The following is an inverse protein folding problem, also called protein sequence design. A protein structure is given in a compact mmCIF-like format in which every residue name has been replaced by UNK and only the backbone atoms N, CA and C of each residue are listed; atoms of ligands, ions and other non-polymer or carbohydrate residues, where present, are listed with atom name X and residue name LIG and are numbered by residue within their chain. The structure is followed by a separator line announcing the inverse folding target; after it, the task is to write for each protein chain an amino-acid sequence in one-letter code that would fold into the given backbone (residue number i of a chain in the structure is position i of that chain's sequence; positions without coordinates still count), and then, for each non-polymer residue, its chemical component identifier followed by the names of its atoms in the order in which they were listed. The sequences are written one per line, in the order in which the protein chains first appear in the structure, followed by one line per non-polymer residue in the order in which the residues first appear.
data_IF_050522671316
#
_entry.id   IF_050522671316
#
_cell.length_a   1.000
_cell.length_b   1.000
_cell.length_c   1.000
_cell.angle_alpha   90.00
_cell.angle_beta   90.00
_cell.angle_gamma   90.00
#
_symmetry.space_group_name_H-M   'P 1'
#
loop_
_entity.id
_entity.type
_entity.pdbx_description
1 polymer ?
#
# COMPACT_ATOMS: atom_id res chain seq x y z
N UNK A 1 -25.25 -7.18 -2.58
CA UNK A 1 -25.01 -7.25 -3.96
C UNK A 1 -23.47 -8.05 -3.82
N UNK A 2 -22.66 -7.11 -3.88
CA UNK A 2 -21.09 -7.72 -4.08
C UNK A 2 -21.05 -9.12 -3.35
N UNK A 3 -20.78 -8.85 -1.60
CA UNK A 3 -20.89 -9.75 -0.75
C UNK A 3 -21.73 -10.48 -0.76
N UNK A 4 -22.53 -10.37 -1.34
CA UNK A 4 -23.89 -11.55 -1.04
C UNK A 4 -24.04 -12.16 -2.47
N UNK A 5 -23.37 -12.14 -3.30
CA UNK A 5 -22.61 -12.53 -4.49
C UNK A 5 -21.80 -13.54 -4.47
N UNK A 6 -20.64 -13.05 -3.55
CA UNK A 6 -19.64 -13.95 -3.32
C UNK A 6 -20.00 -15.26 -2.25
N UNK A 7 -20.87 -15.02 -1.76
CA UNK A 7 -21.94 -16.34 -0.07
C UNK A 7 -22.43 -16.83 -1.54
N UNK A 8 -23.28 -16.31 -2.46
CA UNK A 8 -23.83 -17.49 -2.93
C UNK A 8 -23.21 -17.78 -4.48
N UNK A 9 -21.77 -18.01 -4.57
CA UNK A 9 -20.79 -18.41 -5.50
C UNK A 9 -19.78 -19.25 -4.93
N UNK A 10 -20.26 -19.18 -3.42
CA UNK A 10 -19.63 -20.18 -2.44
C UNK A 10 -17.43 -19.45 -1.90
N UNK A 11 -17.35 -18.63 -2.46
CA UNK A 11 -15.88 -17.94 -2.45
C UNK A 11 -15.85 -17.33 -1.24
N UNK A 12 -16.90 -17.09 -0.92
CA UNK A 12 -16.24 -16.30 0.70
C UNK A 12 -18.03 -16.59 1.78
N UNK A 13 -17.68 -16.77 2.81
CA UNK A 13 -19.11 -16.65 3.68
C UNK A 13 -18.57 -15.52 4.69
N UNK A 14 -19.76 -14.82 4.91
CA UNK A 14 -19.39 -14.16 6.33
C UNK A 14 -19.07 -14.36 7.60
N UNK A 15 -19.33 -15.47 7.81
CA UNK A 15 -19.20 -16.22 9.06
C UNK A 15 -17.83 -17.19 9.66
N UNK A 16 -17.40 -16.85 8.14
CA UNK A 16 -15.99 -17.20 8.18
C UNK A 16 -14.98 -16.19 8.15
N UNK A 17 -15.37 -14.95 8.24
CA UNK A 17 -14.78 -13.66 8.55
C UNK A 17 -13.57 -13.98 10.07
N UNK A 18 -12.56 -13.36 9.90
CA UNK A 18 -10.97 -13.37 10.75
C UNK A 18 -11.62 -12.58 11.95
N UNK A 19 -12.35 -11.29 11.67
CA UNK A 19 -12.74 -10.51 13.10
C UNK A 19 -14.63 -10.35 13.18
N UNK A 20 -14.52 -11.14 14.40
CA UNK A 20 -16.15 -10.68 15.01
C UNK A 20 -16.87 -9.77 14.27
N UNK A 21 -16.21 -8.38 13.61
CA UNK A 21 -17.02 -7.59 13.09
C UNK A 21 -16.91 -7.22 11.48
N UNK A 22 -17.94 -7.25 10.61
CA UNK A 22 -17.57 -7.01 9.50
C UNK A 22 -17.45 -5.32 8.94
N UNK A 23 -16.46 -4.67 8.57
CA UNK A 23 -16.06 -3.38 7.83
C UNK A 23 -16.61 -3.16 6.94
N UNK A 24 -18.10 -3.26 6.31
CA UNK A 24 -18.67 -2.82 5.28
C UNK A 24 -18.60 -1.50 4.77
N UNK A 25 -17.64 -0.73 5.19
CA UNK A 25 -16.88 0.66 4.91
C UNK A 25 -16.15 -0.28 4.38
N UNK A 26 -15.35 -0.99 4.39
CA UNK A 26 -14.43 -1.44 3.35
C UNK A 26 -14.43 -1.60 2.16
N UNK A 27 -15.53 -2.30 2.12
CA UNK A 27 -16.35 -2.91 0.65
C UNK A 27 -16.44 -1.49 -0.19
N UNK A 28 -17.68 -1.32 0.50
CA UNK A 28 -18.08 0.37 -0.42
C UNK A 28 -17.25 1.18 -0.64
N UNK A 29 -16.23 1.57 0.28
CA UNK A 29 -15.41 2.32 -0.31
C UNK A 29 -13.97 1.59 -0.87
N UNK A 30 -13.69 0.42 -0.99
CA UNK A 30 -13.27 -0.22 -1.85
C UNK A 30 -13.51 -0.55 -3.49
N UNK A 31 -14.90 -0.41 -3.14
CA UNK A 31 -15.43 -0.55 -4.52
C UNK A 31 -15.33 0.69 -5.51
N UNK A 32 -15.02 1.77 -4.73
CA UNK A 32 -14.81 3.53 -5.55
C UNK A 32 -13.70 3.42 -5.79
N UNK A 33 -12.73 2.56 -5.97
CA UNK A 33 -11.19 2.70 -6.41
C UNK A 33 -11.53 2.11 -7.77
N UNK A 34 -10.78 2.72 -8.53
CA UNK A 34 -10.42 2.52 -10.13
C UNK A 34 -9.67 0.97 -10.11
N UNK A 35 -8.77 0.22 -9.41
CA UNK A 35 -8.27 -0.44 -9.53
C UNK A 35 -8.78 -1.58 -8.49
N UNK A 36 -9.54 -1.64 -8.00
CA UNK A 36 -10.20 -2.91 -6.80
C UNK A 36 -11.27 -3.22 -7.99
N UNK A 37 -12.20 -1.87 -8.63
CA UNK A 37 -12.84 -2.33 -9.29
C UNK A 37 -13.24 -2.49 -10.58
N UNK A 38 -11.59 -2.58 -10.97
CA UNK A 38 -11.16 -3.33 -12.07
C UNK A 38 -10.53 -4.54 -11.77
N UNK A 39 -10.06 -5.09 -10.95
CA UNK A 39 -9.60 -6.01 -10.42
C UNK A 39 -10.61 -7.34 -10.81
N UNK A 40 -11.70 -6.97 -10.13
CA UNK A 40 -13.03 -7.81 -10.26
C UNK A 40 -13.83 -7.93 -11.32
N UNK A 41 -13.74 -6.51 -12.11
CA UNK A 41 -14.95 -6.31 -13.49
C UNK A 41 -15.67 -5.78 -12.92
N UNK A 42 -16.26 -4.96 -11.93
CA UNK A 42 -17.31 -5.15 -11.29
C UNK A 42 -18.40 -3.93 -11.94
N UNK A 43 -19.35 -4.12 -12.18
CA UNK A 43 -20.19 -3.47 -12.83
C UNK A 43 -20.50 -1.60 -12.32
N UNK A 44 -20.66 -0.79 -13.00
CA UNK A 44 -20.79 0.53 -12.56
C UNK A 44 -22.32 0.37 -11.56
N UNK A 45 -21.94 1.48 -10.35
CA UNK A 45 -23.24 1.25 -9.45
C UNK A 45 -24.47 1.97 -9.60
N UNK A 46 -24.19 2.54 -11.16
CA UNK A 46 -25.55 2.94 -11.64
C UNK A 46 -26.49 1.76 -12.73
N UNK A 47 -25.92 0.52 -12.66
CA UNK A 47 -26.07 -0.99 -13.18
C UNK A 47 -26.61 -1.77 -11.95
N UNK A 48 -27.97 -1.33 -11.26
CA UNK A 48 -28.80 -2.45 -10.80
C UNK A 48 -28.60 -3.66 -11.27
N UNK A 49 -27.76 -4.90 -11.10
CA UNK A 49 -27.68 -6.35 -11.57
C UNK A 49 -27.13 -7.18 -10.29
N UNK A 50 -28.24 -7.92 -10.20
CA UNK A 50 -28.00 -9.19 -9.12
C UNK A 50 -26.57 -9.73 -9.40
N UNK A 51 -25.69 -9.55 -10.13
CA UNK A 51 -24.50 -10.73 -10.33
C UNK A 51 -23.36 -8.97 -10.70
N UNK A 52 -23.17 -8.06 -9.82
CA UNK A 52 -22.33 -6.96 -10.67
C UNK A 52 -21.13 -7.30 -10.76
N UNK A 53 -20.11 -8.84 -10.43
CA UNK A 53 -19.42 -9.10 -10.78
C UNK A 53 -19.53 -10.37 -11.92
N UNK A 54 -18.85 -10.30 -12.82
CA UNK A 54 -18.66 -11.25 -13.84
C UNK A 54 -17.90 -12.56 -13.31
N UNK A 55 -18.72 -14.07 -13.69
CA UNK A 55 -18.97 -14.94 -13.38
C UNK A 55 -17.08 -15.47 -14.11
N UNK A 56 -16.66 -15.26 -14.53
CA UNK A 56 -14.69 -14.99 -14.86
C UNK A 56 -14.13 -14.64 -13.88
N UNK A 57 -14.36 -13.80 -13.31
CA UNK A 57 -13.84 -12.65 -12.05
C UNK A 57 -14.56 -13.47 -10.60
N UNK A 58 -15.04 -14.89 -10.61
CA UNK A 58 -15.36 -15.33 -9.24
C UNK A 58 -14.05 -15.51 -8.11
N UNK A 59 -12.80 -15.83 -8.64
CA UNK A 59 -12.00 -16.17 -7.57
C UNK A 59 -11.02 -14.93 -7.37
N UNK A 60 -11.21 -13.77 -8.15
CA UNK A 60 -10.44 -12.63 -7.85
C UNK A 60 -11.07 -11.83 -6.61
N UNK A 61 -13.15 -11.99 -6.74
CA UNK A 61 -13.92 -11.84 -5.78
C UNK A 61 -13.33 -12.24 -4.22
N UNK A 62 -13.05 -13.85 -4.26
CA UNK A 62 -12.72 -14.53 -2.93
C UNK A 62 -11.95 -13.61 -2.68
N UNK A 63 -10.85 -13.55 -3.56
CA UNK A 63 -9.20 -13.20 -2.82
C UNK A 63 -9.36 -11.69 -2.28
N UNK A 64 -10.20 -10.87 -3.57
CA UNK A 64 -11.11 -9.18 -2.52
C UNK A 64 -11.45 -9.10 -1.40
N UNK A 65 -12.09 -10.83 -1.12
CA UNK A 65 -13.43 -10.70 0.31
C UNK A 65 -11.87 -11.22 1.13
N UNK A 66 -11.18 -12.23 1.43
CA UNK A 66 -9.82 -12.53 1.98
C UNK A 66 -9.07 -11.63 2.36
N UNK A 67 -8.73 -10.49 1.69
CA UNK A 67 -8.35 -9.18 1.91
C UNK A 67 -8.62 -8.78 2.51
N UNK A 68 -9.82 -8.04 2.21
CA UNK A 68 -11.03 -7.25 3.39
C UNK A 68 -11.07 -7.87 4.54
N UNK A 69 -11.52 -9.31 4.76
CA UNK A 69 -12.02 -9.42 6.12
C UNK A 69 -11.59 -10.76 6.89
N UNK A 70 -10.40 -11.31 5.79
CA UNK A 70 -9.67 -12.69 6.24
C UNK A 70 -10.80 -13.76 6.03
N UNK A 71 -9.82 -15.21 6.67
CA UNK A 71 -10.36 -16.63 7.08
C UNK A 71 -10.09 -16.67 8.34
N UNK A 72 -10.84 -17.41 9.22
CA UNK A 72 -10.63 -18.31 10.35
C UNK A 72 -10.59 -19.81 10.03
N UNK A 73 -11.29 -20.20 9.18
CA UNK A 73 -10.63 -21.36 8.71
C UNK A 73 -9.44 -21.22 8.28
N UNK A 74 -9.22 -20.97 7.56
CA UNK A 74 -7.57 -20.60 6.64
C UNK A 74 -6.83 -20.17 7.34
N UNK A 75 -7.05 -19.55 8.32
CA UNK A 75 -6.33 -18.96 9.25
C UNK A 75 -5.62 -17.38 8.61
N UNK A 76 -5.56 -17.29 7.87
CA UNK A 76 -5.65 -16.03 7.00
C UNK A 76 -6.40 -14.53 7.87
N UNK A 77 -5.10 -13.35 7.99
CA UNK A 77 -5.78 -12.14 8.73
C UNK A 77 -6.33 -11.51 7.35
N UNK A 78 -6.86 -10.28 7.30
CA UNK A 78 -7.32 -9.37 6.53
C UNK A 78 -6.05 -8.38 6.26
N UNK A 79 -5.83 -8.43 5.11
CA UNK A 79 -4.31 -7.34 5.01
C UNK A 79 -4.74 -6.07 4.75
N UNK A 80 -6.30 -5.47 4.64
CA UNK A 80 -7.06 -4.21 4.75
C UNK A 80 -7.10 -4.07 6.82
N UNK A 81 -6.81 -3.18 7.65
CA UNK A 81 -6.49 -2.78 8.85
C UNK A 81 -7.55 -1.73 8.87
N UNK A 82 -7.63 -0.60 8.06
CA UNK A 82 -7.99 0.35 7.97
C UNK A 82 -8.41 0.77 7.08
N UNK A 83 -9.47 1.71 6.42
CA UNK A 83 -9.91 1.83 5.27
C UNK A 83 -8.54 3.16 4.46
N UNK A 84 -7.85 4.07 5.13
CA UNK A 84 -6.73 4.72 4.72
C UNK A 84 -5.65 4.50 6.19
N UNK A 85 -4.67 4.11 5.05
CA UNK A 85 -3.73 4.14 4.09
C UNK A 85 -3.89 2.67 3.57
N UNK A 86 -4.88 1.49 3.88
CA UNK A 86 -4.88 0.13 3.52
C UNK A 86 -5.70 0.11 1.62
N UNK A 87 -6.53 0.47 1.82
CA UNK A 87 -7.54 0.70 0.55
C UNK A 87 -6.77 1.07 -0.25
N UNK A 88 -6.17 2.49 0.13
CA UNK A 88 -5.47 3.24 -1.39
C UNK A 88 -4.41 2.14 -1.40
N UNK A 89 -3.42 1.08 -0.94
CA UNK A 89 -2.13 0.24 -1.14
C UNK A 89 -2.92 -0.54 -2.06
N UNK A 90 -4.03 -1.33 -1.20
CA UNK A 90 -4.62 -2.57 -1.83
C UNK A 90 -5.00 -1.98 -3.35
N UNK A 91 -5.79 -1.06 -3.50
CA UNK A 91 -6.01 -0.64 -5.02
C UNK A 91 -4.81 -0.57 -6.17
N UNK A 92 -3.50 -0.11 -5.65
CA UNK A 92 -2.47 0.20 -6.67
C UNK A 92 -1.84 -1.10 -6.83
N UNK A 93 -1.82 -1.89 -5.60
CA UNK A 93 -1.37 -3.47 -5.85
C UNK A 93 -2.05 -4.26 -6.82
N UNK A 94 -3.58 -3.94 -6.94
CA UNK A 94 -4.24 -4.81 -7.64
C UNK A 94 -4.14 -5.05 -8.80
N UNK A 95 -3.73 -3.16 -9.18
CA UNK A 95 -3.42 -3.02 -10.51
C UNK A 95 -2.19 -3.22 -11.17
N UNK A 96 -1.04 -3.70 -10.15
CA UNK A 96 -0.01 -3.63 -11.07
C UNK A 96 0.45 -5.41 -11.04
N UNK A 97 0.69 -5.99 -11.88
CA UNK A 97 0.89 -7.23 -11.57
C UNK A 97 1.78 -7.94 -11.11
N UNK A 98 3.06 -7.34 -10.70
CA UNK A 98 4.18 -8.27 -9.96
C UNK A 98 3.59 -7.83 -8.20
N UNK A 99 3.54 -6.31 -8.04
CA UNK A 99 2.77 -6.36 -6.77
C UNK A 99 1.40 -7.43 -6.48
N UNK A 100 0.46 -7.64 -7.21
CA UNK A 100 -0.36 -8.70 -7.00
C UNK A 100 0.08 -10.01 -6.86
N UNK A 101 1.14 -10.20 -7.65
CA UNK A 101 1.89 -11.44 -7.66
C UNK A 101 2.49 -11.75 -6.16
N UNK A 102 3.02 -10.20 -5.97
CA UNK A 102 3.87 -10.61 -4.23
C UNK A 102 2.71 -10.85 -3.17
N UNK A 103 1.80 -9.95 -3.41
CA UNK A 103 0.45 -10.34 -2.27
C UNK A 103 -0.12 -11.56 -2.69
N UNK A 104 0.01 -12.11 -3.66
CA UNK A 104 -0.69 -13.40 -3.63
C UNK A 104 0.27 -14.37 -3.17
N UNK A 105 1.48 -14.19 -3.26
CA UNK A 105 2.65 -14.63 -2.90
C UNK A 105 2.50 -14.95 -0.84
N UNK A 106 1.94 -14.23 -0.42
CA UNK A 106 1.76 -14.13 0.95
C UNK A 106 2.59 -12.68 1.55
N UNK A 107 3.04 -12.03 0.79
CA UNK A 107 3.95 -10.80 0.90
C UNK A 107 2.72 -9.60 1.32
N UNK A 108 3.56 -9.14 2.72
CA UNK A 108 2.93 -8.18 3.45
C UNK A 108 2.38 -6.29 2.28
N UNK A 109 1.09 -6.16 2.91
CA UNK A 109 0.45 -5.27 1.56
C UNK A 109 1.63 -3.87 1.63
N UNK A 110 1.80 -3.62 2.54
CA UNK A 110 3.00 -2.38 2.51
C UNK A 110 3.89 -2.63 1.68
N UNK A 111 4.69 -3.70 1.96
CA UNK A 111 5.78 -4.23 0.90
C UNK A 111 5.37 -4.31 -0.62
N UNK A 112 3.91 -5.19 -0.38
CA UNK A 112 3.57 -4.98 -2.23
C UNK A 112 3.25 -3.99 -2.87
N UNK A 113 2.85 -3.25 -2.23
CA UNK A 113 2.63 -1.49 -2.18
C UNK A 113 4.15 -0.50 -2.94
N UNK A 114 5.10 -1.03 -2.16
CA UNK A 114 6.52 -0.32 -2.87
C UNK A 114 6.86 -1.02 -3.68
N UNK A 115 6.38 -2.07 -4.46
CA UNK A 115 7.10 -3.51 -5.83
C UNK A 115 6.03 -2.39 -6.82
N UNK A 116 4.76 -1.67 -6.72
CA UNK A 116 3.74 -0.86 -7.41
C UNK A 116 4.17 0.63 -7.76
N UNK A 117 4.59 1.18 -6.98
CA UNK A 117 5.34 2.72 -6.60
C UNK A 117 6.20 3.02 -7.57
N UNK A 118 6.73 3.83 -8.84
CA UNK A 118 7.87 4.41 -8.46
C UNK A 118 9.08 5.11 -7.92
N UNK A 119 9.67 4.13 -8.17
CA UNK A 119 11.24 4.23 -6.70
C UNK A 119 11.77 6.11 -6.80
N UNK A 120 10.95 6.61 -7.09
CA UNK A 120 10.91 8.48 -6.92
C UNK A 120 10.09 8.93 -6.16
N UNK A 121 8.52 8.19 -6.35
CA UNK A 121 7.32 8.69 -5.66
C UNK A 121 7.67 8.14 -4.21
N UNK A 122 8.37 6.92 -3.88
CA UNK A 122 8.50 6.47 -2.73
C UNK A 122 9.72 7.03 -1.74
N UNK A 123 11.08 7.45 -2.53
CA UNK A 123 11.55 8.14 -2.26
C UNK A 123 11.44 9.68 -1.71
N UNK A 124 10.27 10.42 -2.46
CA UNK A 124 10.08 11.59 -2.08
C UNK A 124 9.15 11.35 -0.60
N UNK A 125 8.05 10.78 -1.10
CA UNK A 125 6.92 10.33 0.68
C UNK A 125 8.03 10.01 1.90
N UNK A 126 9.06 9.14 1.63
CA UNK A 126 9.50 8.76 2.70
C UNK A 126 10.01 9.89 3.09
N UNK A 127 10.56 10.98 2.35
CA UNK A 127 11.52 12.22 2.88
C UNK A 127 10.58 12.97 3.49
N UNK A 128 9.72 13.63 3.14
CA UNK A 128 8.29 14.26 3.57
C UNK A 128 8.00 13.61 5.03
N UNK A 129 7.44 12.25 5.10
CA UNK A 129 7.31 12.05 6.38
C UNK A 129 8.55 11.93 6.86
N UNK A 130 9.56 11.66 6.66
CA UNK A 130 11.41 11.79 7.55
C UNK A 130 11.26 13.25 8.45
N UNK A 131 11.02 13.94 7.68
CA UNK A 131 10.91 16.03 8.17
C UNK A 131 9.73 15.98 8.86
N UNK A 132 8.62 15.68 8.56
CA UNK A 132 7.89 15.37 10.12
C UNK A 132 8.28 15.21 10.96
N UNK A 133 8.12 14.02 10.95
CA UNK A 133 8.62 13.29 12.32
C UNK A 133 9.66 14.10 12.88
N UNK A 134 11.01 14.05 12.37
CA UNK A 134 11.85 15.19 12.77
C UNK A 134 11.73 16.24 13.50
N UNK A 135 10.58 17.00 12.57
CA UNK A 135 9.61 18.25 13.15
C UNK A 135 9.16 18.10 14.44
N UNK A 136 8.47 17.52 14.15
CA UNK A 136 7.76 16.79 15.66
C UNK A 136 8.85 16.26 17.11
N UNK A 137 9.45 15.75 16.41
CA UNK A 137 10.32 15.45 17.91
C UNK A 137 11.42 16.65 18.14
N UNK A 138 11.45 17.31 17.27
CA UNK A 138 11.91 18.68 17.64
C UNK A 138 11.26 19.74 18.30
N UNK A 139 9.82 19.44 18.21
CA UNK A 139 9.24 20.37 19.69
C UNK A 139 8.72 19.95 20.65
N UNK A 140 9.02 18.21 20.85
CA UNK A 140 9.49 18.14 21.94
C UNK A 140 10.74 18.09 22.60
N UNK A 141 11.81 18.33 21.77
CA UNK A 141 12.82 18.53 22.25
C UNK A 141 13.61 18.43 23.25
N UNK A 142 13.09 19.51 24.01
CA UNK A 142 13.51 20.07 25.69
C UNK A 142 12.79 19.27 27.01
N UNK A 143 11.48 18.73 26.32
CA UNK A 143 10.34 17.85 27.21
C UNK A 143 10.73 15.98 27.27
N UNK A 144 11.43 15.84 26.02
CA UNK A 144 11.05 14.44 25.74
C UNK A 144 12.74 13.86 25.76
N UNK A 145 13.58 14.50 25.81
CA UNK A 145 15.23 14.45 26.34
C UNK A 145 15.12 14.29 27.56
N UNK A 146 15.61 12.70 27.83
CA UNK A 146 15.73 12.67 29.44
C UNK A 146 17.30 12.35 29.79
N UNK A 147 17.94 13.11 29.17
CA UNK A 147 19.81 13.20 29.38
C UNK A 147 20.31 12.29 28.83
N UNK A 148 19.92 11.13 28.46
CA UNK A 148 20.70 9.62 28.08
C UNK A 148 21.51 9.68 26.72
N UNK A 149 22.82 9.14 26.98
CA UNK A 149 23.50 8.85 25.60
C UNK A 149 22.74 8.07 24.66
N UNK A 150 21.75 7.29 25.23
CA UNK A 150 21.54 6.53 23.98
C UNK A 150 20.35 7.39 23.05
N UNK A 151 19.97 8.64 23.41
CA UNK A 151 18.66 9.38 22.43
C UNK A 151 19.76 10.21 21.78
N UNK A 152 20.85 10.54 22.24
CA UNK A 152 21.99 11.31 21.59
C UNK A 152 22.59 10.29 20.40
N UNK A 153 22.69 9.19 20.77
CA UNK A 153 23.83 8.46 19.75
C UNK A 153 22.51 8.09 18.46
N UNK A 154 21.24 7.80 18.97
CA UNK A 154 20.26 7.77 18.25
C UNK A 154 19.92 8.90 16.91
N UNK A 155 20.21 10.42 18.00
CA UNK A 155 20.30 11.35 16.95
C UNK A 155 21.35 11.43 15.89
N UNK A 156 22.18 11.10 16.39
CA UNK A 156 23.60 11.12 15.68
C UNK A 156 23.64 10.32 14.26
N UNK A 157 22.97 8.91 14.42
CA UNK A 157 22.91 8.05 13.45
C UNK A 157 22.05 8.45 12.44
N UNK A 158 20.81 9.08 12.84
CA UNK A 158 19.39 9.59 12.18
C UNK A 158 20.35 10.99 11.33
N UNK A 159 21.21 11.75 11.75
CA UNK A 159 22.17 12.66 11.37
C UNK A 159 22.94 12.62 10.12
N UNK A 160 23.44 11.36 10.24
CA UNK A 160 24.57 10.78 9.25
C UNK A 160 23.39 9.91 8.40
N UNK A 161 22.58 9.19 8.65
CA UNK A 161 21.94 8.87 7.62
C UNK A 161 21.22 10.34 6.53
N UNK A 162 20.85 11.07 7.08
CA UNK A 162 20.41 12.38 6.56
C UNK A 162 21.46 12.81 5.52
N UNK A 163 22.56 13.16 6.01
CA UNK A 163 23.63 13.32 4.96
C UNK A 163 23.98 12.60 4.18
N UNK A 164 24.57 11.41 4.33
CA UNK A 164 24.90 10.27 3.69
C UNK A 164 23.69 10.62 2.37
N UNK A 165 22.16 10.95 2.21
CA UNK A 165 21.57 10.43 1.37
C UNK A 165 21.63 12.15 0.57
N UNK A 166 21.64 13.27 1.30
CA UNK A 166 22.14 14.52 0.75
C UNK A 166 23.46 14.54 -0.60
N UNK A 167 24.44 13.84 0.16
CA UNK A 167 25.92 13.85 -0.41
C UNK A 167 25.20 13.02 -1.81
N UNK A 168 24.69 11.64 -1.85
CA UNK A 168 24.75 11.08 -2.82
C UNK A 168 24.03 11.91 -4.30
N UNK A 169 22.51 12.37 -3.60
CA UNK A 169 21.93 13.40 -4.48
C UNK A 169 22.83 14.45 -5.18
N UNK A 170 23.63 14.91 -4.30
CA UNK A 170 24.26 16.34 -4.68
C UNK A 170 25.42 15.59 -5.19
N UNK A 171 25.81 14.77 -5.48
CA UNK A 171 26.52 13.74 -6.02
C UNK A 171 26.71 13.37 -7.46
N UNK A 172 25.10 12.84 -7.63
CA UNK A 172 24.35 12.07 -8.83
C UNK A 172 24.47 14.05 -9.85
N UNK A 173 23.81 15.03 -9.08
CA UNK A 173 23.49 16.08 -9.96
C UNK A 173 24.41 17.43 -10.45
N UNK A 174 25.43 16.41 -9.28
CA UNK A 174 27.14 17.81 -9.96
C UNK A 174 27.58 16.58 -11.20
N UNK A 175 27.51 15.32 -11.13
CA UNK A 175 27.91 14.12 -12.01
C UNK A 175 26.90 13.68 -13.42
N UNK A 176 26.01 14.55 -13.14
CA UNK A 176 24.72 14.85 -14.46
C UNK A 176 25.03 15.81 -15.60
N UNK A 177 26.25 16.23 -15.39
CA UNK A 177 26.78 16.91 -16.31
C UNK A 177 28.18 16.91 -16.59
N UNK A 178 28.61 16.24 -17.42
CA UNK A 178 29.92 16.33 -18.36
C UNK A 178 29.85 15.53 -19.43
N UNK A 179 28.94 14.01 -20.35
CA UNK A 179 28.56 13.34 -21.53
C UNK A 179 27.14 13.75 -22.10
N UNK A 180 26.95 14.58 -22.42
CA UNK A 180 25.24 15.47 -23.52
C UNK A 180 26.76 14.93 -24.84
N UNK A 181 28.03 15.39 -24.68
CA UNK A 181 28.85 14.82 -26.19
C UNK A 181 29.18 13.65 -26.34
N UNK A 182 28.27 12.68 -27.29
CA UNK A 182 28.94 11.75 -28.29
C UNK A 182 27.49 11.23 -28.57
N UNK A 183 27.16 11.61 -29.64
CA UNK A 183 26.71 11.10 -30.93
C UNK A 183 27.42 12.23 -32.23
N UNK A 184 28.12 11.77 -32.32
CA UNK A 184 28.85 12.53 -34.01
C UNK A 184 27.55 11.64 -34.97
N UNK A 185 27.62 12.12 -36.43
CA UNK A 185 27.23 11.29 -37.70
C UNK A 185 26.49 12.68 -38.05
N UNK A 186 26.47 12.93 -38.95
CA UNK A 186 27.79 13.14 -40.18
C UNK A 186 28.02 14.19 -40.56
#
# INVERSE_FOLDING_TARGET
MVLEQAERLGVFDREDRFRQKLAFSHLYTGLDYDGIASFIEVSPKEEETPDPVPANRKEELGELMVWLYGSRREKREPVVQSQNPDLRRLNAVVADRESLSALRSGVDLAKAFEVSEPPAVLFEEALITAKRQLTTARAYLTTGDDGTESMLKLVGTIAEIAADIYYELERKRRAGDPRRKFITEE
#
